data_IF_921399908136
#
_entry.id   IF_921399908136
#
_cell.length_a   1.000
_cell.length_b   1.000
_cell.length_c   1.000
_cell.angle_alpha   90.00
_cell.angle_beta   90.00
_cell.angle_gamma   90.00
#
_symmetry.space_group_name_H-M   'P 1'
#
loop_
_entity.id
_entity.type
_entity.pdbx_description
1 polymer ?
#
# COMPACT_ATOMS: atom_id res chain seq x y z
N UNK A 1 -36.64 -56.25 -34.33
CA UNK A 1 -36.11 -54.92 -35.24
C UNK A 1 -36.78 -53.71 -34.49
N UNK A 2 -35.52 -53.24 -34.37
CA UNK A 2 -35.58 -51.60 -34.01
C UNK A 2 -36.53 -51.29 -32.30
N UNK A 3 -35.32 -50.34 -31.80
CA UNK A 3 -35.23 -49.70 -30.93
C UNK A 3 -35.61 -48.10 -31.59
N UNK A 4 -36.25 -47.44 -30.92
CA UNK A 4 -36.07 -45.97 -31.07
C UNK A 4 -37.25 -45.00 -30.26
N UNK A 5 -36.07 -44.66 -29.05
CA UNK A 5 -36.47 -43.81 -28.16
C UNK A 5 -36.25 -42.27 -28.61
N UNK A 6 -37.24 -41.09 -28.07
CA UNK A 6 -37.47 -39.50 -29.16
C UNK A 6 -36.58 -38.87 -28.12
N UNK A 7 -35.87 -38.31 -28.70
CA UNK A 7 -34.84 -37.48 -27.97
C UNK A 7 -35.60 -35.64 -27.71
N UNK A 8 -35.10 -35.19 -26.67
CA UNK A 8 -35.61 -34.12 -26.57
C UNK A 8 -34.00 -33.06 -27.00
N UNK A 9 -34.37 -32.32 -27.27
CA UNK A 9 -33.05 -31.04 -27.59
C UNK A 9 -32.91 -30.28 -26.58
N UNK A 10 -31.34 -30.41 -26.33
CA UNK A 10 -30.90 -29.06 -25.12
C UNK A 10 -31.00 -27.97 -25.86
N UNK A 11 -31.26 -27.11 -24.85
CA UNK A 11 -31.57 -25.67 -24.89
C UNK A 11 -29.80 -25.05 -24.96
N UNK A 12 -30.14 -23.53 -25.83
CA UNK A 12 -28.51 -22.92 -25.58
C UNK A 12 -28.39 -22.70 -23.91
N UNK A 13 -26.81 -22.74 -24.41
CA UNK A 13 -25.71 -22.42 -23.38
C UNK A 13 -25.16 -21.36 -24.16
N UNK A 14 -24.44 -20.11 -23.68
CA UNK A 14 -23.10 -19.60 -24.72
C UNK A 14 -22.11 -20.60 -24.13
N UNK A 15 -21.19 -20.59 -25.17
CA UNK A 15 -19.79 -21.02 -25.75
C UNK A 15 -18.96 -20.54 -24.93
N UNK A 16 -18.10 -21.28 -24.03
CA UNK A 16 -16.73 -20.76 -22.71
C UNK A 16 -15.68 -21.34 -23.69
N UNK A 17 -15.27 -20.15 -24.53
CA UNK A 17 -13.84 -20.78 -24.77
C UNK A 17 -12.59 -20.55 -23.66
N UNK A 18 -12.52 -21.51 -23.30
CA UNK A 18 -11.40 -21.82 -22.50
C UNK A 18 -9.84 -22.48 -23.48
N UNK A 19 -8.93 -22.05 -23.29
CA UNK A 19 -7.44 -22.37 -23.84
C UNK A 19 -6.58 -22.28 -22.86
N UNK A 20 -6.81 -23.90 -21.95
CA UNK A 20 -5.76 -24.34 -21.05
C UNK A 20 -4.61 -24.87 -21.81
N UNK A 21 -3.33 -24.25 -21.04
CA UNK A 21 -2.35 -25.21 -20.87
C UNK A 21 -2.09 -25.72 -19.29
N UNK A 22 -2.91 -26.05 -18.67
CA UNK A 22 -3.24 -27.69 -18.00
C UNK A 22 -4.71 -27.97 -17.24
N UNK A 23 -5.11 -28.64 -17.85
CA UNK A 23 -6.36 -29.03 -17.20
C UNK A 23 -6.78 -29.24 -15.41
N UNK A 24 -7.72 -28.52 -15.51
CA UNK A 24 -8.93 -29.60 -14.42
C UNK A 24 -10.34 -28.69 -15.08
N UNK A 25 -11.60 -29.14 -15.11
CA UNK A 25 -13.02 -28.66 -15.10
C UNK A 25 -13.40 -28.97 -13.77
N UNK A 26 -13.40 -28.59 -12.94
CA UNK A 26 -14.59 -29.02 -11.42
C UNK A 26 -15.21 -27.63 -10.88
N UNK A 27 -16.27 -27.84 -11.08
CA UNK A 27 -17.87 -26.51 -10.48
C UNK A 27 -17.16 -27.19 -8.79
N UNK A 28 -16.68 -25.74 -8.35
CA UNK A 28 -16.95 -25.66 -6.54
C UNK A 28 -16.24 -26.90 -5.68
N UNK A 29 -14.77 -26.86 -4.80
CA UNK A 29 -15.13 -25.18 -3.84
C UNK A 29 -13.46 -25.02 -4.09
N UNK A 30 -13.15 -23.48 -3.76
CA UNK A 30 -12.05 -22.43 -3.92
C UNK A 30 -10.95 -23.51 -4.30
N UNK A 31 -10.02 -22.50 -5.52
CA UNK A 31 -9.13 -23.50 -6.03
C UNK A 31 -7.79 -23.30 -5.12
N UNK A 32 -7.63 -23.80 -4.23
CA UNK A 32 -6.47 -24.43 -3.67
C UNK A 32 -4.90 -24.61 -4.72
N UNK A 33 -4.27 -23.68 -5.19
CA UNK A 33 -3.42 -24.25 -6.36
C UNK A 33 -2.19 -24.24 -4.96
N UNK A 34 -1.32 -25.99 -5.35
CA UNK A 34 -0.08 -25.86 -4.68
C UNK A 34 0.78 -26.42 -6.11
N UNK A 35 1.78 -26.10 -6.64
CA UNK A 35 2.74 -26.93 -6.83
C UNK A 35 3.85 -26.43 -6.86
N UNK A 36 5.13 -26.96 -6.64
CA UNK A 36 5.84 -25.86 -6.92
C UNK A 36 7.46 -25.15 -8.24
N UNK A 37 6.40 -24.41 -8.79
CA UNK A 37 7.07 -24.12 -10.00
C UNK A 37 6.49 -23.18 -10.56
N UNK A 38 7.23 -21.70 -10.67
CA UNK A 38 6.96 -20.07 -11.48
C UNK A 38 5.63 -19.65 -11.38
N UNK A 39 4.46 -19.63 -10.16
CA UNK A 39 2.94 -19.95 -10.67
C UNK A 39 3.09 -18.19 -11.48
N UNK A 40 2.57 -18.45 -12.76
CA UNK A 40 1.87 -17.66 -13.92
C UNK A 40 0.58 -17.90 -13.14
N UNK A 41 -0.06 -16.12 -13.33
CA UNK A 41 -1.28 -16.62 -12.97
C UNK A 41 -1.65 -15.42 -14.42
N UNK A 42 -3.11 -15.42 -14.88
CA UNK A 42 -4.21 -14.65 -15.98
C UNK A 42 -5.27 -14.32 -15.39
N UNK A 43 -5.15 -13.04 -15.74
CA UNK A 43 -6.80 -12.03 -15.23
C UNK A 43 -6.73 -12.14 -16.55
N UNK A 44 -8.03 -12.03 -17.13
CA UNK A 44 -8.23 -12.04 -18.58
C UNK A 44 -9.45 -10.89 -18.13
N UNK A 45 -9.69 -9.97 -19.60
CA UNK A 45 -11.07 -9.18 -19.58
C UNK A 45 -12.07 -9.71 -19.50
N UNK A 46 -13.23 -9.30 -18.28
CA UNK A 46 -14.35 -9.82 -17.83
C UNK A 46 -14.22 -11.30 -16.90
N UNK A 47 -13.02 -11.79 -16.50
CA UNK A 47 -13.39 -12.71 -15.35
C UNK A 47 -14.00 -12.18 -14.28
N UNK A 48 -13.79 -11.78 -13.92
CA UNK A 48 -15.09 -11.37 -13.08
C UNK A 48 -14.51 -10.69 -11.64
N UNK A 49 -14.66 -11.10 -10.33
CA UNK A 49 -14.06 -10.94 -9.31
C UNK A 49 -13.57 -11.99 -8.92
N UNK A 50 -11.66 -12.22 -8.64
CA UNK A 50 -11.51 -13.37 -8.26
C UNK A 50 -10.35 -13.19 -7.23
N UNK A 51 -9.80 -14.02 -6.92
CA UNK A 51 -8.89 -14.38 -6.00
C UNK A 51 -7.81 -15.20 -6.04
N UNK A 52 -6.30 -14.44 -5.95
CA UNK A 52 -5.36 -15.58 -5.67
C UNK A 52 -5.24 -15.51 -4.41
N UNK A 53 -4.44 -16.78 -3.78
CA UNK A 53 -3.61 -17.42 -2.81
C UNK A 53 -2.69 -17.99 -3.13
N UNK A 54 -1.79 -16.75 -3.10
CA UNK A 54 -0.41 -17.51 -3.35
C UNK A 54 -0.15 -18.26 -1.66
N UNK A 55 1.08 -18.93 -1.41
CA UNK A 55 1.38 -19.81 -0.33
C UNK A 55 2.22 -19.84 -0.61
N UNK A 56 3.78 -19.25 0.09
CA UNK A 56 4.91 -19.56 -0.46
C UNK A 56 5.34 -21.45 -0.61
N UNK A 57 6.00 -21.82 -1.47
CA UNK A 57 6.77 -22.85 -1.44
C UNK A 57 8.33 -23.03 -1.31
N UNK A 58 8.49 -22.58 0.23
CA UNK A 58 10.33 -22.71 0.07
C UNK A 58 11.25 -22.94 -0.84
N UNK A 59 11.35 -21.40 -1.56
CA UNK A 59 11.89 -21.63 -3.14
C UNK A 59 12.38 -20.30 -3.15
N UNK A 60 13.29 -19.80 -4.52
CA UNK A 60 13.34 -18.78 -5.15
C UNK A 60 11.76 -18.43 -6.24
N UNK A 61 10.54 -18.68 -6.09
CA UNK A 61 10.01 -19.33 -7.05
C UNK A 61 9.49 -17.51 -7.41
N UNK A 62 9.63 -17.13 -8.41
CA UNK A 62 8.94 -15.74 -8.60
C UNK A 62 7.47 -16.25 -9.42
N UNK A 63 6.50 -15.62 -8.87
CA UNK A 63 5.22 -15.55 -9.14
C UNK A 63 5.02 -14.06 -10.04
N UNK A 64 4.02 -14.43 -11.37
CA UNK A 64 3.77 -13.80 -12.09
C UNK A 64 2.32 -13.50 -12.39
N UNK A 65 1.83 -12.42 -12.48
CA UNK A 65 0.58 -12.52 -12.70
C UNK A 65 0.18 -11.37 -14.01
N UNK A 66 -0.26 -11.71 -14.77
CA UNK A 66 -0.44 -11.46 -16.19
C UNK A 66 -1.80 -10.34 -16.09
N UNK A 67 -1.82 -9.38 -16.51
CA UNK A 67 -3.19 -9.04 -16.93
C UNK A 67 -3.55 -8.61 -18.40
N UNK A 68 -4.72 -9.36 -18.86
CA UNK A 68 -5.00 -10.10 -20.40
C UNK A 68 -5.12 -8.78 -20.84
N UNK A 69 -5.19 -8.95 -22.13
CA UNK A 69 -5.51 -8.30 -23.46
C UNK A 69 -7.12 -6.74 -22.78
N UNK A 70 -7.03 -5.93 -23.13
CA UNK A 70 -7.80 -4.94 -22.76
C UNK A 70 -7.71 -3.91 -21.39
N UNK A 71 -6.91 -4.34 -20.69
CA UNK A 71 -6.53 -3.81 -19.74
C UNK A 71 -4.95 -3.43 -19.86
N UNK A 72 -4.80 -1.65 -19.00
CA UNK A 72 -4.00 -1.00 -19.43
C UNK A 72 -3.42 -0.28 -17.80
N UNK A 73 -1.78 0.00 -17.21
CA UNK A 73 -2.07 0.29 -16.12
C UNK A 73 -2.81 1.73 -15.38
N UNK A 74 -2.90 2.32 -16.20
CA UNK A 74 -3.97 4.25 -16.02
C UNK A 74 -4.95 3.11 -15.84
N UNK A 75 -6.11 2.07 -16.09
CA UNK A 75 -6.98 1.84 -15.91
C UNK A 75 -7.20 0.71 -14.50
N UNK A 76 -6.16 0.11 -13.84
CA UNK A 76 -6.14 -0.27 -12.30
C UNK A 76 -5.98 0.57 -11.65
N UNK A 77 -6.40 0.16 -10.47
CA UNK A 77 -6.39 0.60 -9.22
C UNK A 77 -6.00 -0.23 -8.35
N UNK A 78 -4.77 0.19 -7.54
CA UNK A 78 -4.39 -1.32 -6.49
C UNK A 78 -4.59 -0.49 -5.05
N UNK A 79 -4.81 -0.84 -4.08
CA UNK A 79 -5.30 -0.90 -2.59
C UNK A 79 -4.88 -1.78 -1.88
N UNK A 80 -5.07 -1.45 -0.58
CA UNK A 80 -4.66 -2.25 0.56
C UNK A 80 -6.28 -2.31 0.98
N UNK A 81 -7.19 -3.42 1.07
CA UNK A 81 -8.19 -3.29 1.31
C UNK A 81 -8.97 -3.26 3.28
N UNK A 82 -9.02 -2.01 3.63
CA UNK A 82 -9.43 -2.36 4.78
C UNK A 82 -10.54 -3.53 5.55
N UNK A 83 -9.93 -3.52 7.35
CA UNK A 83 -10.55 -4.62 7.84
C UNK A 83 -9.92 -6.49 6.81
N UNK A 84 -8.69 -6.89 6.48
CA UNK A 84 -7.87 -7.39 6.10
C UNK A 84 -6.69 -7.38 7.20
N UNK A 85 -5.57 -8.63 7.21
CA UNK A 85 -4.04 -8.12 7.83
C UNK A 85 -3.48 -7.05 7.72
N UNK A 86 -3.84 -6.39 6.57
CA UNK A 86 -3.51 -5.23 5.59
C UNK A 86 -2.57 -6.11 4.89
N UNK A 87 -2.12 -6.75 4.67
CA UNK A 87 -0.66 -7.69 3.92
C UNK A 87 -1.80 -8.24 2.63
N UNK A 88 -2.98 -8.15 2.33
CA UNK A 88 -3.74 -8.41 1.37
C UNK A 88 -3.55 -6.68 0.15
N UNK A 89 -3.52 -7.18 -1.56
CA UNK A 89 -3.67 -6.41 -2.18
C UNK A 89 -4.90 -6.53 -3.04
N UNK A 90 -5.48 -5.81 -3.37
CA UNK A 90 -7.10 -5.87 -3.95
C UNK A 90 -6.52 -4.50 -5.23
N UNK A 91 -6.76 -5.44 -6.62
CA UNK A 91 -6.83 -4.77 -8.03
C UNK A 91 -8.05 -4.35 -8.44
N UNK A 92 -8.77 -3.22 -8.40
CA UNK A 92 -10.36 -2.88 -9.46
C UNK A 92 -9.82 -2.61 -10.41
N UNK A 93 -10.69 -3.27 -11.60
CA UNK A 93 -10.26 -2.78 -12.96
C UNK A 93 -11.69 -1.58 -13.48
N UNK A 94 -11.22 -0.85 -14.67
CA UNK A 94 -12.32 -0.36 -14.92
C UNK A 94 -13.73 -0.40 -15.46
N UNK A 95 -13.84 -2.04 -15.51
CA UNK A 95 -15.04 -2.71 -15.98
C UNK A 95 -15.64 -3.02 -15.09
N UNK A 96 -15.50 -3.18 -13.41
CA UNK A 96 -16.01 -3.28 -12.20
C UNK A 96 -15.47 -4.58 -11.58
N UNK A 97 -14.82 -4.98 -12.67
CA UNK A 97 -14.34 -6.75 -12.06
C UNK A 97 -12.63 -6.47 -10.96
N UNK A 98 -13.07 -7.29 -10.17
CA UNK A 98 -11.62 -6.63 -9.05
C UNK A 98 -10.91 -8.65 -9.28
N UNK A 99 -9.51 -8.07 -8.58
CA UNK A 99 -8.66 -9.33 -8.63
C UNK A 99 -8.25 -9.09 -6.79
N UNK A 100 -8.66 -10.09 -5.74
CA UNK A 100 -8.08 -10.17 -4.29
C UNK A 100 -6.68 -10.79 -4.30
N UNK A 101 -5.87 -10.60 -4.15
CA UNK A 101 -4.15 -11.22 -3.99
C UNK A 101 -4.19 -10.86 -2.14
N UNK A 102 -4.11 -12.97 -1.73
CA UNK A 102 -4.25 -12.73 -0.23
C UNK A 102 -2.62 -12.97 0.34
N UNK A 103 -2.21 -11.85 1.20
CA UNK A 103 -1.17 -11.86 2.09
C UNK A 103 -0.05 -11.38 0.83
N UNK A 104 -0.31 -10.67 -0.20
CA UNK A 104 0.35 -10.28 -1.29
C UNK A 104 1.61 -9.80 -0.53
N UNK A 105 1.24 -9.10 0.45
CA UNK A 105 2.73 -8.07 1.27
C UNK A 105 3.34 -8.92 2.32
N UNK A 106 2.48 -10.20 2.92
CA UNK A 106 3.35 -10.93 3.99
C UNK A 106 4.87 -11.19 3.65
N UNK A 107 5.80 -11.89 4.50
CA UNK A 107 6.79 -12.21 4.23
C UNK A 107 6.93 -13.07 3.17
N UNK A 108 7.54 -13.22 1.80
CA UNK A 108 8.13 -14.13 0.97
C UNK A 108 6.52 -14.88 0.67
N UNK A 109 5.58 -14.14 0.62
CA UNK A 109 4.23 -14.34 0.16
C UNK A 109 3.83 -13.71 -1.09
N UNK A 110 2.92 -13.78 -1.86
CA UNK A 110 2.62 -13.38 -2.93
C UNK A 110 3.34 -13.42 -4.10
N UNK A 111 2.78 -12.19 -4.98
CA UNK A 111 2.55 -12.04 -6.68
C UNK A 111 3.93 -11.21 -6.68
N UNK A 112 5.51 -11.53 -7.71
CA UNK A 112 6.56 -10.46 -7.31
C UNK A 112 6.53 -9.73 -8.82
N UNK A 113 5.90 -10.21 -9.53
CA UNK A 113 5.95 -8.97 -10.93
C UNK A 113 4.41 -9.12 -11.38
N UNK A 114 4.03 -7.84 -12.10
CA UNK A 114 3.01 -7.81 -12.62
C UNK A 114 3.15 -7.17 -14.27
N UNK A 115 2.65 -7.82 -15.15
CA UNK A 115 3.09 -7.38 -16.72
C UNK A 115 1.66 -7.36 -17.40
N UNK A 116 1.84 -6.50 -18.04
CA UNK A 116 -0.03 -6.24 -18.84
C UNK A 116 0.81 -6.43 -20.34
N UNK A 117 -0.73 -7.61 -20.71
CA UNK A 117 -0.47 -8.66 -22.14
C UNK A 117 0.13 -7.71 -23.20
N UNK A 118 -0.64 -6.18 -23.39
CA UNK A 118 -0.27 -5.11 -24.47
C UNK A 118 0.56 -4.50 -24.20
N UNK A 119 1.81 -4.26 -23.24
CA UNK A 119 2.75 -3.68 -23.13
C UNK A 119 3.64 -4.36 -22.31
N UNK A 120 4.24 -5.61 -23.06
CA UNK A 120 4.97 -6.49 -22.69
C UNK A 120 6.42 -5.80 -21.87
N UNK A 121 6.67 -4.60 -22.10
CA UNK A 121 7.95 -3.80 -21.20
C UNK A 121 7.44 -3.00 -20.38
N UNK A 122 6.22 -3.00 -19.53
CA UNK A 122 6.19 -2.42 -18.66
C UNK A 122 5.34 -3.47 -17.49
N UNK A 123 7.01 -4.18 -17.03
CA UNK A 123 6.51 -4.92 -15.27
C UNK A 123 6.59 -3.47 -14.10
N UNK A 124 5.82 -4.16 -13.60
CA UNK A 124 5.57 -4.28 -12.12
C UNK A 124 6.68 -4.83 -11.03
N UNK A 125 7.48 -4.37 -10.47
CA UNK A 125 8.22 -5.45 -9.63
C UNK A 125 7.29 -5.40 -8.39
N UNK A 126 7.30 -6.50 -7.13
CA UNK A 126 7.10 -6.38 -5.82
C UNK A 126 7.10 -5.01 -5.27
N UNK A 127 8.19 -4.11 -5.16
CA UNK A 127 8.06 -2.57 -5.24
C UNK A 127 7.39 -2.03 -5.37
N UNK A 128 7.40 -1.79 -6.96
CA UNK A 128 6.36 -1.05 -7.60
C UNK A 128 4.95 -1.19 -7.17
N UNK A 129 4.81 -2.61 -7.00
CA UNK A 129 3.58 -3.15 -6.58
C UNK A 129 2.74 -2.33 -5.41
N UNK A 130 3.92 -2.51 -4.63
CA UNK A 130 3.74 -1.96 -3.14
C UNK A 130 2.88 -0.35 -3.16
N UNK A 131 4.23 0.77 -4.08
CA UNK A 131 4.63 1.41 -4.35
C UNK A 131 2.95 1.95 -5.27
N UNK A 132 2.52 1.26 -5.51
CA UNK A 132 0.68 1.32 -6.77
C UNK A 132 0.19 1.82 -5.50
N UNK A 133 -0.51 1.39 -4.14
CA UNK A 133 -1.54 1.58 -3.24
C UNK A 133 -1.10 2.55 -2.38
N UNK A 134 -0.01 3.59 -2.67
CA UNK A 134 0.49 4.78 -2.19
C UNK A 134 -0.69 5.97 -2.88
N UNK A 135 -1.51 5.57 -2.94
CA UNK A 135 -2.59 6.30 -3.86
C UNK A 135 -3.37 6.66 -2.72
N UNK A 136 -3.85 8.02 -2.56
CA UNK A 136 -4.22 8.80 -1.54
C UNK A 136 -6.07 9.20 -2.12
N UNK A 137 -6.98 9.57 -1.00
CA UNK A 137 -8.48 9.68 -1.33
C UNK A 137 -8.18 11.22 -0.25
N UNK A 138 -9.08 11.76 -0.49
CA UNK A 138 -9.56 13.47 0.14
C UNK A 138 -9.89 12.83 1.78
N UNK A 139 -10.20 11.89 2.26
CA UNK A 139 -10.00 11.56 3.94
C UNK A 139 -9.30 10.43 4.44
N UNK A 140 -9.94 9.67 5.22
CA UNK A 140 -8.74 9.39 6.26
C UNK A 140 -8.56 8.04 5.67
N UNK A 141 -6.93 7.94 5.35
CA UNK A 141 -6.41 6.76 4.56
C UNK A 141 -5.32 6.11 5.35
N UNK A 142 -4.97 4.92 5.11
CA UNK A 142 -3.66 4.14 5.89
C UNK A 142 -2.68 3.76 4.66
N UNK A 143 -1.54 4.41 4.73
CA UNK A 143 -0.58 4.34 3.83
C UNK A 143 0.23 3.67 4.59
N UNK A 144 1.35 2.26 3.89
CA UNK A 144 2.08 1.26 4.49
C UNK A 144 3.54 1.71 3.15
N UNK A 145 4.33 1.91 3.53
CA UNK A 145 5.51 1.56 2.79
C UNK A 145 5.98 0.41 3.01
N UNK A 146 7.58 0.35 2.34
CA UNK A 146 7.98 -1.73 2.60
C UNK A 146 9.18 -1.74 3.08
N UNK A 147 10.03 -2.06 2.60
CA UNK A 147 11.28 -2.36 2.97
C UNK A 147 13.01 -1.56 2.31
N UNK A 148 11.93 -0.26 1.88
CA UNK A 148 12.93 0.39 0.98
C UNK A 148 12.51 1.93 1.48
N UNK A 149 13.21 2.87 1.12
CA UNK A 149 13.27 4.25 1.23
C UNK A 149 12.06 4.39 0.78
N UNK A 150 10.87 4.92 1.05
CA UNK A 150 9.91 5.55 0.57
C UNK A 150 9.17 6.71 0.72
N UNK A 151 8.66 7.84 -0.27
CA UNK A 151 7.97 8.87 -0.02
C UNK A 151 6.08 8.80 0.29
N UNK A 152 5.76 8.83 1.50
CA UNK A 152 5.01 8.47 1.56
C UNK A 152 3.98 9.60 1.86
N UNK A 153 2.95 10.54 1.30
CA UNK A 153 1.53 11.39 1.70
C UNK A 153 0.36 11.21 1.83
N UNK A 154 0.19 11.66 2.61
CA UNK A 154 -1.16 11.26 3.44
C UNK A 154 -2.27 12.20 2.71
N UNK A 155 -2.54 13.35 2.28
CA UNK A 155 -3.21 14.16 1.73
C UNK A 155 -3.99 15.06 2.43
N UNK A 156 -5.38 15.10 2.32
CA UNK A 156 -6.21 15.11 3.09
C UNK A 156 -7.10 14.49 3.91
N UNK A 157 -7.56 14.64 5.29
CA UNK A 157 -7.94 13.47 6.15
C UNK A 157 -7.28 13.08 7.18
N UNK A 158 -7.48 12.36 8.07
CA UNK A 158 -7.07 12.32 8.99
C UNK A 158 -5.80 10.68 9.09
N UNK A 159 -4.67 10.80 8.25
CA UNK A 159 -3.82 9.70 7.81
C UNK A 159 -3.27 8.81 9.01
N UNK A 160 -3.02 8.13 8.44
CA UNK A 160 -1.69 6.81 9.42
C UNK A 160 -1.54 6.35 8.37
N UNK A 161 0.22 7.15 8.52
CA UNK A 161 1.27 6.88 7.61
C UNK A 161 2.49 5.34 8.33
N UNK A 162 2.71 4.74 7.83
CA UNK A 162 3.78 3.62 8.02
C UNK A 162 5.03 3.47 7.24
N UNK A 163 6.16 3.99 7.43
CA UNK A 163 7.46 3.84 6.84
C UNK A 163 7.53 2.67 6.52
N UNK A 164 8.19 1.56 8.08
CA UNK A 164 8.20 0.28 7.96
C UNK A 164 10.36 0.18 7.96
N UNK A 165 10.59 -0.40 6.98
CA UNK A 165 12.23 -0.38 7.01
C UNK A 165 11.92 0.69 5.95
N UNK A 166 13.72 1.63 5.87
CA UNK A 166 14.44 2.45 5.16
C UNK A 166 14.61 3.20 5.82
N UNK A 167 15.44 4.39 4.56
CA UNK A 167 15.24 5.95 5.31
C UNK A 167 13.78 7.09 4.45
N UNK A 168 12.63 6.39 5.64
CA UNK A 168 11.76 7.17 4.83
C UNK A 168 11.43 8.72 4.99
N UNK A 169 10.61 9.01 4.14
CA UNK A 169 9.85 10.62 4.18
C UNK A 169 8.31 10.46 4.03
N UNK A 170 7.89 11.26 5.34
CA UNK A 170 6.69 11.02 5.60
C UNK A 170 5.84 12.18 5.64
N UNK A 171 4.59 12.64 4.82
CA UNK A 171 4.22 14.20 4.73
C UNK A 171 2.77 14.11 5.15
N UNK A 172 2.07 14.22 6.33
CA UNK A 172 0.81 13.99 6.52
C UNK A 172 -0.05 14.42 5.80
N UNK A 173 -0.21 15.55 5.79
CA UNK A 173 -0.88 16.81 5.07
C UNK A 173 -1.85 17.57 5.53
N UNK A 174 -2.96 18.00 5.46
CA UNK A 174 -4.02 18.26 5.98
C UNK A 174 -5.30 17.47 6.78
N UNK A 175 -4.78 17.44 8.28
CA UNK A 175 -5.88 16.33 8.80
C UNK A 175 -5.10 16.62 10.49
N UNK A 176 -5.06 15.13 11.02
CA UNK A 176 -4.81 14.94 12.00
C UNK A 176 -4.49 13.29 12.24
N UNK A 177 -2.82 13.94 11.70
CA UNK A 177 -2.54 12.47 11.16
C UNK A 177 -1.56 11.79 12.44
N UNK A 178 -1.41 10.64 12.01
CA UNK A 178 -0.31 9.27 12.65
C UNK A 178 0.66 9.12 11.51
N UNK A 179 2.36 9.51 11.84
CA UNK A 179 3.17 9.05 11.30
C UNK A 179 4.34 7.88 12.28
N UNK A 180 4.04 7.01 11.64
CA UNK A 180 5.30 6.27 12.40
C UNK A 180 6.49 5.70 11.09
N UNK A 181 7.72 6.33 11.15
CA UNK A 181 8.92 6.24 10.33
C UNK A 181 9.61 4.69 10.29
N UNK A 182 9.25 3.95 11.47
CA UNK A 182 9.76 2.16 11.77
C UNK A 182 11.53 2.39 11.45
N UNK A 183 11.99 1.88 10.96
CA UNK A 183 13.30 1.43 10.79
C UNK A 183 14.02 2.33 9.90
N UNK A 184 14.86 3.10 10.26
CA UNK A 184 15.82 4.09 9.15
C UNK A 184 16.46 5.31 9.79
N UNK A 185 16.74 6.27 8.93
CA UNK A 185 16.82 7.45 9.11
C UNK A 185 15.86 8.41 8.22
N UNK A 186 14.42 7.98 9.34
CA UNK A 186 13.25 8.68 8.75
C UNK A 186 13.00 10.55 8.74
N UNK A 187 12.34 10.86 7.80
CA UNK A 187 12.45 12.41 7.95
C UNK A 187 10.80 12.85 7.96
N UNK A 188 10.05 13.46 8.59
CA UNK A 188 8.99 14.08 8.55
C UNK A 188 9.03 15.61 8.36
N UNK A 189 7.84 15.39 7.32
CA UNK A 189 8.06 17.21 6.26
C UNK A 189 6.58 17.73 6.89
N UNK A 190 7.33 19.00 7.06
CA UNK A 190 5.34 19.88 7.04
C UNK A 190 5.67 20.75 6.55
N UNK A 191 4.89 20.55 4.85
CA UNK A 191 4.98 21.27 3.85
C UNK A 191 4.01 22.45 3.88
N UNK A 192 2.88 22.40 4.58
CA UNK A 192 1.98 23.56 4.64
C UNK A 192 1.47 23.98 6.32
N UNK A 193 0.88 25.42 6.43
CA UNK A 193 0.50 25.85 7.91
C UNK A 193 -0.92 25.48 8.30
N UNK A 194 -1.50 24.44 7.63
CA UNK A 194 -2.99 23.45 8.03
C UNK A 194 -2.84 22.45 8.23
N UNK A 195 -1.06 21.88 8.90
CA UNK A 195 -1.64 20.11 8.92
C UNK A 195 -2.62 19.83 10.43
N UNK A 196 -2.55 20.33 10.98
CA UNK A 196 -3.87 19.95 12.10
C UNK A 196 -2.78 19.90 13.43
N UNK A 197 -3.17 18.94 14.03
CA UNK A 197 -2.36 17.90 15.29
C UNK A 197 -1.71 16.63 15.11
N UNK A 198 -0.47 16.69 14.57
CA UNK A 198 -0.15 15.63 14.11
C UNK A 198 0.97 14.91 14.98
N UNK A 199 0.52 13.25 15.12
CA UNK A 199 1.22 12.54 16.15
C UNK A 199 2.88 12.03 15.79
N UNK A 200 3.84 11.89 16.05
CA UNK A 200 5.19 11.19 15.54
C UNK A 200 5.31 10.28 16.38
N UNK A 201 4.85 8.98 16.06
CA UNK A 201 4.63 7.84 17.29
C UNK A 201 6.19 6.99 17.46
N UNK A 202 6.90 6.94 17.04
CA UNK A 202 8.20 6.57 17.53
C UNK A 202 9.36 7.59 16.96
N UNK A 203 9.52 8.70 17.18
CA UNK A 203 10.46 10.04 16.82
C UNK A 203 11.78 9.10 17.72
N UNK A 204 12.75 9.09 16.66
CA UNK A 204 13.98 8.51 17.26
C UNK A 204 15.18 10.05 17.41
N UNK A 205 15.33 10.67 18.51
CA UNK A 205 15.94 11.80 18.49
C UNK A 205 17.46 11.78 17.94
N UNK A 206 18.09 10.27 18.24
CA UNK A 206 19.49 9.99 17.66
C UNK A 206 20.17 9.86 16.04
N UNK A 207 18.62 9.86 15.49
CA UNK A 207 18.82 9.40 13.80
C UNK A 207 17.56 10.76 13.09
N UNK A 208 16.67 10.35 13.58
CA UNK A 208 15.54 11.10 12.55
C UNK A 208 15.33 12.45 12.46
N UNK A 209 14.67 13.07 11.75
CA UNK A 209 14.49 14.57 11.49
C UNK A 209 13.17 15.22 10.93
N UNK A 210 13.14 16.09 11.85
CA UNK A 210 11.83 16.86 11.28
C UNK A 210 12.00 18.11 10.41
N UNK A 211 11.43 17.99 9.36
CA UNK A 211 11.41 19.10 8.14
C UNK A 211 10.75 20.40 8.34
N UNK A 212 10.81 21.52 8.57
CA UNK A 212 9.79 22.89 8.07
C UNK A 212 10.03 23.57 7.06
N UNK A 213 8.80 23.62 6.04
CA UNK A 213 8.87 23.98 5.11
C UNK A 213 8.29 25.19 5.45
N UNK A 214 8.27 26.56 4.45
CA UNK A 214 8.01 28.10 4.52
C UNK A 214 7.51 28.52 5.80
N UNK A 215 8.56 28.73 6.67
CA UNK A 215 8.86 29.24 8.10
C UNK A 215 8.11 29.13 9.00
N UNK A 216 7.13 28.13 9.12
CA UNK A 216 6.67 27.58 10.42
C UNK A 216 7.36 28.37 11.65
N UNK A 217 8.39 27.51 11.72
CA UNK A 217 9.47 27.47 12.74
C UNK A 217 10.88 27.78 11.97
N UNK A 218 11.22 28.95 12.26
CA UNK A 218 12.81 29.49 11.63
C UNK A 218 13.98 29.10 11.87
N UNK A 219 14.08 28.78 13.46
CA UNK A 219 15.16 28.30 14.28
C UNK A 219 15.18 27.22 15.41
N UNK A 220 15.79 26.50 15.99
CA UNK A 220 15.55 25.62 16.51
C UNK A 220 15.04 26.45 18.13
N UNK A 221 15.67 27.27 18.71
CA UNK A 221 15.46 28.59 19.70
C UNK A 221 13.70 28.82 19.60
N UNK A 222 13.83 29.08 18.37
CA UNK A 222 11.87 29.23 18.10
C UNK A 222 11.42 27.78 18.49
N UNK A 223 11.69 27.13 18.17
CA UNK A 223 11.28 25.12 18.50
C UNK A 223 11.02 25.27 20.07
N UNK A 224 11.97 25.51 20.80
CA UNK A 224 12.41 25.42 22.23
C UNK A 224 11.34 26.09 22.57
N UNK A 225 10.90 27.30 22.55
CA UNK A 225 9.92 28.06 23.18
C UNK A 225 8.42 27.56 22.90
N UNK A 226 8.24 26.74 21.74
CA UNK A 226 7.07 26.81 21.11
C UNK A 226 6.55 25.04 21.94
N UNK A 227 7.93 24.53 22.15
CA UNK A 227 7.94 23.21 22.65
C UNK A 227 7.62 23.40 24.24
N UNK A 228 6.51 21.69 24.74
CA UNK A 228 6.05 21.52 26.04
C UNK A 228 5.80 19.75 26.56
N UNK A 229 6.50 19.46 27.59
CA UNK A 229 6.71 18.09 27.88
C UNK A 229 5.02 17.76 28.62
N UNK A 230 4.52 17.16 28.00
CA UNK A 230 3.03 16.74 28.44
C UNK A 230 3.40 15.27 28.58
N UNK A 231 3.59 15.01 29.91
CA UNK A 231 3.61 13.41 30.65
C UNK A 231 5.06 13.06 30.05
N UNK A 232 4.80 11.98 28.92
CA UNK A 232 6.06 11.30 28.38
C UNK A 232 6.58 11.35 26.81
N UNK A 233 5.75 12.76 26.24
CA UNK A 233 5.83 13.41 25.27
C UNK A 233 5.86 14.52 24.90
N UNK A 234 6.65 15.40 23.61
CA UNK A 234 7.13 16.27 23.91
C UNK A 234 5.77 16.90 22.73
N UNK A 235 5.05 17.99 22.93
CA UNK A 235 4.37 18.97 22.26
C UNK A 235 5.10 19.92 21.86
N UNK A 236 5.38 20.56 20.32
CA UNK A 236 5.53 21.96 19.88
C UNK A 236 4.27 22.04 19.39
N UNK A 237 3.81 23.20 19.72
CA UNK A 237 2.43 24.52 19.43
C UNK A 237 2.81 24.83 18.54
N UNK A 238 2.02 25.51 17.67
CA UNK A 238 2.55 26.85 16.33
C UNK A 238 1.31 27.63 17.18
N UNK A 239 -0.02 27.46 16.57
CA UNK A 239 -1.30 28.12 17.00
C UNK A 239 -2.60 27.32 17.84
N UNK A 240 -3.60 27.49 17.59
CA UNK A 240 -4.55 27.21 18.69
C UNK A 240 -4.91 26.05 17.70
N UNK A 241 -4.39 25.51 16.37
CA UNK A 241 -5.40 24.29 15.50
C UNK A 241 -4.31 23.41 15.27
N UNK A 242 -2.55 23.87 15.34
CA UNK A 242 -2.11 22.95 15.05
C UNK A 242 -0.83 23.18 15.73
N UNK A 243 -0.39 21.50 15.91
CA UNK A 243 0.76 20.92 16.59
C UNK A 243 0.84 19.74 16.30
N UNK A 244 2.53 19.46 16.55
CA UNK A 244 3.36 18.25 16.53
C UNK A 244 3.40 17.16 18.06
N UNK A 245 3.36 16.22 17.77
CA UNK A 245 3.10 15.58 19.22
C UNK A 245 4.30 14.59 19.22
N UNK A 246 5.50 14.50 19.47
CA UNK A 246 6.24 13.36 19.87
C UNK A 246 6.36 12.45 21.02
N UNK A 247 5.95 11.43 20.52
CA UNK A 247 5.76 10.10 21.78
C UNK A 247 6.74 9.35 22.13
N UNK A 248 6.92 9.56 24.13
CA UNK A 248 7.88 9.31 24.62
C UNK A 248 9.02 10.06 24.54
N UNK A 249 9.25 11.26 23.63
CA UNK A 249 10.81 11.74 23.66
C UNK A 249 10.30 12.70 25.08
N UNK A 250 11.43 13.86 25.17
CA UNK A 250 11.38 14.75 26.17
C UNK A 250 12.17 15.90 25.31
N UNK A 251 11.59 17.47 25.86
CA UNK A 251 12.68 18.46 25.37
C UNK A 251 13.85 18.53 25.33
N UNK A 252 14.26 17.84 26.97
CA UNK A 252 15.90 18.08 27.20
C UNK A 252 16.83 16.57 26.17
N UNK A 253 16.12 15.91 25.65
CA UNK A 253 16.61 15.39 25.06
C UNK A 253 16.67 15.60 23.05
N UNK A 254 16.19 16.60 22.92
CA UNK A 254 15.92 17.25 21.47
C UNK A 254 17.01 18.10 21.09
N UNK A 255 17.93 17.51 19.65
CA UNK A 255 19.02 18.05 19.43
C UNK A 255 18.39 19.27 18.10
N UNK A 256 19.37 20.08 17.71
CA UNK A 256 19.29 21.10 16.46
C UNK A 256 19.20 20.29 15.67
N UNK A 257 20.17 19.41 15.25
CA UNK A 257 20.62 18.15 14.00
C UNK A 257 19.08 17.97 13.84
N UNK A 258 18.59 17.39 14.62
CA UNK A 258 16.47 16.73 15.20
C UNK A 258 15.76 17.68 13.66
N UNK A 259 16.32 18.68 13.69
CA UNK A 259 15.70 19.93 12.59
C UNK A 259 16.02 20.57 11.95
N UNK A 260 14.98 20.93 10.68
CA UNK A 260 15.84 21.30 9.45
C UNK A 260 14.69 22.49 9.63
N UNK A 261 15.20 23.67 9.03
CA UNK A 261 14.06 24.95 8.48
C UNK A 261 14.73 25.45 7.49
N UNK A 262 13.73 25.14 6.48
CA UNK A 262 13.43 25.77 4.74
C UNK A 262 12.77 27.14 4.99
N UNK A 263 14.09 27.94 4.92
CA UNK A 263 13.44 29.39 4.76
C UNK A 263 13.57 30.00 3.38
#
# INVERSE_FOLDING_TARGET
MSDSVSLIPPSDTPDFGLVETALSTQTSPEPTFSDEQENTYVYEYNSGHDTIIDVHSAGSEVNELILGSGYYPEDVQFTRPSGTDNDDLLLTFYNGGTLLIKNQFADGQGIQTIRFAEIAEFVLTGYQIMEATFNTTPGDDVIHGGDQGDTLYGGSGNDTLHGYEGDDTLIGGDGDDTLMGGAGNDTFRFEYTHFGNDIISDFNVDTEVIQFEFGFLTSFGELLEAASDVGTDVVIQHDDETSITLNGVQTDSLQESNFEFLI
#
